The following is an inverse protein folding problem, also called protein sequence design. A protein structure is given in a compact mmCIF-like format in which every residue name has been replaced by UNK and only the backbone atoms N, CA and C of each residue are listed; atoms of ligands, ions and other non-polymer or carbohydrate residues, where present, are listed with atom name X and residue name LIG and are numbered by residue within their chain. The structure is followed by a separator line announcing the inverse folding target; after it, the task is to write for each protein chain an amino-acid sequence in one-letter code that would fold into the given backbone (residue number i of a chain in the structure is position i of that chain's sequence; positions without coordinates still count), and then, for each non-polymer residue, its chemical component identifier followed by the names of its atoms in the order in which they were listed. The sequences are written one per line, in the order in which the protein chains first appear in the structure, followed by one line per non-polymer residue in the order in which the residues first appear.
data_IF_666393520010
#
_entry.id   IF_666393520010
#
_cell.length_a   1.000
_cell.length_b   1.000
_cell.length_c   1.000
_cell.angle_alpha   90.00
_cell.angle_beta   90.00
_cell.angle_gamma   90.00
#
_symmetry.space_group_name_H-M   'P 1'
#
loop_
_entity.id
_entity.type
_entity.pdbx_description
1 polymer ?
#
# COMPACT_ATOMS: atom_id res chain seq x y z
N UNK A 1 20.71 -6.21 3.90
CA UNK A 1 20.60 -4.67 4.78
C UNK A 1 19.88 -4.64 6.01
N UNK A 2 20.78 -4.33 6.63
CA UNK A 2 20.38 -4.21 8.39
C UNK A 2 18.96 -3.54 8.87
N UNK A 3 18.27 -3.56 9.45
CA UNK A 3 16.79 -3.06 10.18
C UNK A 3 17.41 -1.94 10.73
N UNK A 4 16.96 -1.10 10.30
CA UNK A 4 16.85 0.50 10.69
C UNK A 4 15.57 0.17 12.10
N UNK A 5 15.42 -0.64 13.30
CA UNK A 5 15.01 -0.17 14.37
C UNK A 5 15.62 0.82 14.99
N UNK A 6 15.30 1.91 14.32
CA UNK A 6 15.37 3.66 15.23
C UNK A 6 14.52 3.32 16.69
N UNK A 7 15.03 3.17 17.57
CA UNK A 7 13.97 3.00 18.66
C UNK A 7 13.51 4.24 18.74
N UNK A 8 12.02 4.69 18.62
CA UNK A 8 11.54 6.02 18.52
C UNK A 8 11.13 6.32 19.97
N UNK A 9 12.46 6.99 20.71
CA UNK A 9 12.11 7.70 21.89
C UNK A 9 10.80 8.71 21.69
N UNK A 10 10.02 8.45 22.57
CA UNK A 10 8.82 9.01 22.75
C UNK A 10 9.21 10.50 21.96
N UNK A 11 8.70 11.17 20.98
CA UNK A 11 9.05 12.62 20.28
C UNK A 11 7.65 13.22 21.15
N UNK A 12 7.64 13.95 21.91
CA UNK A 12 7.29 14.33 22.74
C UNK A 12 5.89 15.08 21.94
N UNK A 13 4.74 14.75 21.98
CA UNK A 13 3.35 15.13 21.15
C UNK A 13 3.12 16.61 21.68
N UNK A 14 3.50 17.55 20.61
CA UNK A 14 4.07 19.26 20.49
C UNK A 14 2.41 19.51 20.23
N UNK A 15 1.22 18.82 20.72
CA UNK A 15 -0.12 18.99 20.61
C UNK A 15 -0.54 19.57 19.05
N UNK A 16 -1.39 19.77 19.01
CA UNK A 16 -2.41 19.77 17.55
C UNK A 16 -1.94 20.77 16.52
N UNK A 17 -2.12 22.22 17.18
CA UNK A 17 -1.56 22.89 16.69
C UNK A 17 0.01 23.00 16.23
N UNK A 18 0.99 22.69 16.61
CA UNK A 18 2.41 22.90 16.58
C UNK A 18 2.11 21.78 15.25
N UNK A 19 1.54 20.59 14.92
CA UNK A 19 1.83 19.63 13.90
C UNK A 19 1.25 19.78 12.68
N UNK A 20 0.13 20.66 12.75
CA UNK A 20 -0.51 21.43 11.58
C UNK A 20 0.62 21.99 10.95
N UNK A 21 1.23 23.09 11.67
CA UNK A 21 2.06 24.16 11.51
C UNK A 21 3.23 23.26 10.40
N UNK A 22 3.82 22.40 11.18
CA UNK A 22 4.37 21.34 10.73
C UNK A 22 4.27 21.05 9.39
N UNK A 23 2.95 20.24 9.14
CA UNK A 23 2.35 20.16 8.19
C UNK A 23 2.03 21.22 6.88
N UNK A 24 1.50 22.44 7.07
CA UNK A 24 1.95 23.41 6.71
C UNK A 24 3.34 23.43 5.78
N UNK A 25 4.53 23.63 6.83
CA UNK A 25 5.66 23.97 5.99
C UNK A 25 6.44 22.80 5.10
N UNK A 26 5.63 21.70 5.33
CA UNK A 26 6.18 20.93 4.70
C UNK A 26 5.92 20.25 3.18
N UNK A 27 4.91 21.30 2.82
CA UNK A 27 3.66 21.27 1.53
C UNK A 27 4.75 21.57 0.46
N UNK A 28 5.61 22.64 0.66
CA UNK A 28 6.74 23.00 -0.32
C UNK A 28 7.89 22.41 -0.15
N UNK A 29 8.13 21.58 0.10
CA UNK A 29 9.39 20.68 0.36
C UNK A 29 9.22 19.51 -0.41
N UNK A 30 10.75 19.51 -1.47
CA UNK A 30 10.95 18.99 -3.14
C UNK A 30 11.58 18.18 -2.82
N UNK A 31 12.02 17.72 -1.53
CA UNK A 31 12.74 16.53 -1.14
C UNK A 31 12.17 15.96 -0.49
N UNK A 32 12.66 14.18 -1.13
CA UNK A 32 12.48 13.21 -1.85
C UNK A 32 13.16 12.30 -0.73
N UNK A 33 12.44 11.40 -0.18
CA UNK A 33 13.46 9.90 0.24
C UNK A 33 14.50 9.58 -1.05
N UNK A 34 15.90 9.16 -1.12
CA UNK A 34 16.60 8.64 -1.88
C UNK A 34 15.22 7.33 -2.72
N UNK A 35 13.92 7.26 -2.88
CA UNK A 35 13.79 5.79 -3.45
C UNK A 35 13.53 6.21 -5.28
N UNK A 36 13.18 5.16 -5.77
CA UNK A 36 12.61 5.48 -7.16
C UNK A 36 11.05 6.33 -7.34
N UNK A 37 11.68 7.17 -8.29
CA UNK A 37 9.97 7.96 -8.38
C UNK A 37 8.67 7.45 -8.48
N UNK A 38 8.05 5.99 -9.08
CA UNK A 38 7.57 5.16 -8.52
C UNK A 38 6.91 4.49 -7.73
N UNK A 39 8.12 4.49 -6.39
CA UNK A 39 8.13 4.28 -5.47
C UNK A 39 7.62 4.77 -4.50
N UNK A 40 7.74 5.97 -4.69
CA UNK A 40 7.27 7.17 -4.61
C UNK A 40 5.68 7.34 -4.26
N UNK A 41 5.27 7.52 -5.52
CA UNK A 41 3.87 7.18 -6.29
C UNK A 41 3.07 6.17 -5.80
N UNK A 42 3.32 5.10 -5.88
CA UNK A 42 2.64 4.02 -4.73
C UNK A 42 3.03 4.49 -3.45
N UNK A 43 3.49 4.91 -2.51
CA UNK A 43 3.19 5.42 -1.11
C UNK A 43 2.31 6.71 -1.15
N UNK A 44 1.96 7.45 -2.28
CA UNK A 44 1.18 8.43 -2.16
C UNK A 44 -0.04 7.82 -2.23
N UNK A 45 -0.02 7.15 -3.27
CA UNK A 45 -1.27 6.20 -3.70
C UNK A 45 -1.91 5.49 -2.34
N UNK A 46 -1.33 4.65 -1.66
CA UNK A 46 -1.45 3.45 -1.01
C UNK A 46 -1.97 4.35 0.26
N UNK A 47 -1.17 5.06 0.68
CA UNK A 47 -1.51 5.94 2.20
C UNK A 47 -2.55 7.22 2.00
N UNK A 48 -2.65 7.72 0.80
CA UNK A 48 -3.55 8.43 0.48
C UNK A 48 -5.30 7.74 0.46
N UNK A 49 -5.19 6.35 -0.11
CA UNK A 49 -6.54 5.49 0.45
C UNK A 49 -6.43 4.83 1.97
N UNK A 50 -5.48 4.95 2.67
CA UNK A 50 -5.42 4.70 4.11
C UNK A 50 -6.14 5.91 4.86
N UNK A 51 -6.62 7.18 4.60
CA UNK A 51 -6.85 8.24 4.43
C UNK A 51 -8.66 8.04 3.61
N UNK A 52 -8.89 7.94 2.84
CA UNK A 52 -9.59 7.99 2.08
C UNK A 52 -10.79 7.06 2.11
N UNK A 53 -10.72 5.78 2.57
CA UNK A 53 -10.96 4.68 2.56
C UNK A 53 -12.30 4.61 3.57
N UNK A 54 -11.67 4.69 5.34
CA UNK A 54 -12.73 5.67 6.04
C UNK A 54 -13.87 6.88 6.08
N UNK A 55 -13.06 7.36 5.09
CA UNK A 55 -14.32 8.77 5.38
C UNK A 55 -14.91 8.80 4.15
N UNK A 56 -15.32 7.43 3.17
CA UNK A 56 -15.79 6.60 1.81
C UNK A 56 -15.39 7.75 0.81
N UNK A 57 -14.34 8.86 0.84
CA UNK A 57 -14.07 9.37 -0.77
C UNK A 57 -13.73 8.59 -1.59
N UNK A 58 -14.36 8.86 -3.11
CA UNK A 58 -13.80 7.89 -4.04
C UNK A 58 -12.37 9.05 -4.48
N UNK A 59 -11.71 8.10 -5.14
CA UNK A 59 -10.24 9.28 -6.18
C UNK A 59 -9.98 8.11 -7.66
N UNK A 60 -10.27 8.68 -8.38
CA UNK A 60 -10.10 8.42 -9.81
C UNK A 60 -8.52 8.17 -10.07
N UNK A 61 -7.93 7.60 -10.23
CA UNK A 61 -6.29 7.42 -10.23
C UNK A 61 -6.48 6.86 -11.77
N UNK A 62 -5.44 7.70 -12.38
CA UNK A 62 -4.86 7.58 -13.57
C UNK A 62 -4.90 5.45 -13.74
N UNK A 63 -5.98 4.86 -14.85
CA UNK A 63 -4.97 3.33 -14.50
C UNK A 63 -3.63 3.17 -15.14
N UNK A 64 -3.23 3.88 -16.21
CA UNK A 64 -1.93 3.74 -17.02
C UNK A 64 -0.69 3.98 -15.32
N UNK A 65 -1.54 4.39 -14.52
CA UNK A 65 -0.38 5.03 -13.30
C UNK A 65 -0.59 3.64 -12.37
N UNK A 66 -2.06 3.51 -12.40
CA UNK A 66 -1.57 1.75 -11.11
C UNK A 66 -1.07 0.99 -11.68
N UNK A 67 -1.27 0.64 -13.14
CA UNK A 67 -0.53 -0.41 -13.59
C UNK A 67 0.77 -0.20 -13.67
N UNK A 68 1.28 0.47 -13.38
CA UNK A 68 3.14 0.57 -13.71
C UNK A 68 3.29 0.60 -11.74
N UNK A 69 2.20 0.61 -10.81
CA UNK A 69 2.83 0.92 -9.39
C UNK A 69 2.51 -0.87 -9.16
N UNK A 70 1.54 -1.41 -9.88
CA UNK A 70 1.35 -2.81 -9.13
C UNK A 70 2.53 -3.51 -9.78
N UNK A 71 2.96 -3.66 -11.19
CA UNK A 71 4.01 -4.04 -11.99
C UNK A 71 5.21 -3.64 -10.77
N UNK A 72 5.53 -2.58 -10.26
CA UNK A 72 6.22 -2.37 -9.63
C UNK A 72 6.27 -3.09 -8.15
N UNK A 73 5.35 -3.37 -7.52
CA UNK A 73 5.13 -4.12 -6.23
C UNK A 73 5.38 -5.43 -6.14
N UNK A 74 4.75 -6.00 -7.52
CA UNK A 74 4.74 -7.16 -7.51
C UNK A 74 6.40 -7.98 -7.57
N UNK A 75 7.08 -6.49 -8.36
CA UNK A 75 8.55 -7.42 -8.72
C UNK A 75 9.80 -6.77 -7.62
N UNK A 76 9.27 -6.15 -6.09
CA UNK A 76 10.35 -5.64 -5.51
C UNK A 76 9.45 -5.80 -4.15
N UNK A 77 10.22 -6.20 -3.11
CA UNK A 77 9.90 -5.49 -1.25
C UNK A 77 10.68 -4.56 -1.06
N UNK A 78 11.18 -3.92 -1.81
CA UNK A 78 12.23 -2.21 -1.34
C UNK A 78 11.36 -1.77 -0.36
N UNK A 79 10.34 -1.05 -0.44
CA UNK A 79 9.44 -0.22 0.47
C UNK A 79 8.22 -1.01 1.40
N UNK A 80 7.62 -1.95 0.82
CA UNK A 80 7.10 -2.95 1.08
C UNK A 80 7.04 -4.34 1.21
N UNK A 81 6.44 -5.58 1.92
CA UNK A 81 6.70 -6.97 1.20
C UNK A 81 5.98 -7.31 1.06
N UNK A 82 5.71 -6.54 -0.76
CA UNK A 82 4.82 -6.66 -1.75
C UNK A 82 4.99 -8.75 -2.76
N UNK A 83 6.44 -8.09 -3.13
CA UNK A 83 6.56 -9.56 -4.37
C UNK A 83 6.27 -10.58 -3.28
N UNK A 84 7.09 -10.62 -1.74
CA UNK A 84 6.81 -11.57 -0.99
C UNK A 84 5.05 -12.31 -0.80
N UNK A 85 4.69 -11.49 -0.94
CA UNK A 85 2.96 -11.45 -0.06
C UNK A 85 2.31 -12.28 -1.78
N UNK A 86 2.73 -11.49 -2.98
CA UNK A 86 2.11 -11.93 -3.75
C UNK A 86 2.28 -13.67 -4.40
N UNK A 87 3.54 -14.08 -4.10
CA UNK A 87 4.89 -15.24 -4.75
C UNK A 87 3.74 -16.40 -4.94
N UNK A 88 3.59 -16.81 -6.41
CA UNK A 88 2.51 -18.14 -7.01
C UNK A 88 1.03 -17.92 -6.81
N UNK A 89 0.96 -16.45 -6.79
CA UNK A 89 -0.35 -16.13 -7.13
C UNK A 89 -0.52 -15.51 -8.34
N UNK A 90 -1.68 -16.09 -9.07
CA UNK A 90 -1.94 -15.26 -10.45
C UNK A 90 -3.02 -13.97 -10.38
N UNK A 91 -2.50 -12.54 -10.32
CA UNK A 91 -2.83 -11.60 -10.49
C UNK A 91 -3.68 -10.94 -11.37
N UNK A 92 -5.48 -10.28 -11.86
CA UNK A 92 -5.43 -9.99 -12.62
C UNK A 92 -6.41 -8.52 -12.34
N UNK A 93 -6.12 -8.04 -12.92
CA UNK A 93 -6.81 -6.65 -13.07
C UNK A 93 -7.98 -6.68 -14.06
N UNK A 94 -9.29 -5.79 -13.53
CA UNK A 94 -10.73 -6.22 -14.30
C UNK A 94 -10.75 -4.73 -14.63
N UNK A 95 -10.14 -3.64 -14.40
CA UNK A 95 -10.14 -2.38 -14.57
C UNK A 95 -8.91 -1.99 -15.75
N UNK A 96 -8.09 -2.84 -16.09
CA UNK A 96 -6.69 -2.38 -16.90
C UNK A 96 -6.19 -3.79 -17.42
N UNK A 97 -5.19 -3.23 -18.12
CA UNK A 97 -4.08 -4.98 -18.30
C UNK A 97 -3.57 -5.27 -17.85
N UNK A 98 -3.02 -4.75 -16.66
CA UNK A 98 -1.99 -5.77 -15.41
C UNK A 98 -2.47 -6.93 -15.06
N UNK A 99 -1.39 -8.10 -15.46
CA UNK A 99 -1.43 -9.50 -15.29
C UNK A 99 -0.11 -9.72 -15.04
N UNK A 100 -0.18 -10.35 -13.65
CA UNK A 100 1.37 -10.80 -13.12
C UNK A 100 1.05 -12.46 -12.53
N UNK A 101 2.39 -12.95 -12.70
CA UNK A 101 2.29 -14.65 -11.87
C UNK A 101 1.50 -15.69 -12.85
N UNK A 102 1.92 -16.72 -11.94
CA UNK A 102 1.03 -17.86 -12.05
C UNK A 102 0.11 -18.67 -10.73
N UNK A 103 -0.46 -19.74 -10.94
CA UNK A 103 -0.94 -20.23 -9.44
C UNK A 103 -2.38 -19.72 -9.83
N UNK A 104 -3.12 -20.01 -8.02
CA UNK A 104 -4.54 -19.24 -7.80
C UNK A 104 -5.06 -18.34 -8.07
N UNK A 105 -5.82 -18.27 -8.85
CA UNK A 105 -6.59 -16.51 -9.34
C UNK A 105 -6.57 -15.37 -8.36
N UNK A 106 -6.53 -14.48 -8.33
CA UNK A 106 -6.61 -12.69 -7.64
C UNK A 106 -6.99 -11.93 -8.54
N UNK A 107 -8.18 -11.63 -8.92
CA UNK A 107 -8.91 -10.68 -9.65
C UNK A 107 -10.10 -9.42 -9.24
N UNK A 108 -9.60 -8.18 -9.66
CA UNK A 108 -10.32 -7.34 -8.91
C UNK A 108 -9.89 -5.73 -9.48
N UNK A 109 -10.08 -5.05 -9.37
CA UNK A 109 -9.65 -3.56 -9.57
C UNK A 109 -8.27 -3.45 -9.32
N UNK A 110 -7.57 -2.60 -10.45
CA UNK A 110 -5.79 -2.49 -10.07
C UNK A 110 -5.61 -1.63 -8.78
N UNK A 111 -7.09 -1.17 -8.18
CA UNK A 111 -6.41 -0.38 -6.93
C UNK A 111 -6.25 -1.28 -5.42
N UNK A 112 -7.37 -2.28 -5.52
CA UNK A 112 -7.46 -3.21 -4.62
C UNK A 112 -6.83 -4.39 -4.46
N UNK A 113 -6.11 -4.58 -5.96
CA UNK A 113 -4.75 -5.17 -6.16
C UNK A 113 -3.62 -4.69 -5.53
N UNK A 114 -3.21 -3.33 -5.88
CA UNK A 114 -2.38 -2.49 -5.25
C UNK A 114 -2.48 -2.80 -3.74
N UNK A 115 -3.66 -2.26 -2.83
CA UNK A 115 -3.64 -2.33 -1.45
C UNK A 115 -3.79 -3.96 -0.83
N UNK A 116 -4.15 -4.65 -1.20
CA UNK A 116 -4.10 -6.14 -1.05
C UNK A 116 -2.37 -6.76 -1.07
N UNK A 117 -1.94 -6.34 -2.04
CA UNK A 117 -0.25 -6.57 -2.71
C UNK A 117 0.46 -6.09 -1.45
N UNK A 118 -0.04 -5.05 -0.80
CA UNK A 118 1.07 -3.88 0.51
C UNK A 118 0.13 -4.11 1.79
N UNK A 119 -0.46 -4.95 1.89
CA UNK A 119 -1.01 -5.61 3.21
C UNK A 119 -2.18 -5.21 3.33
N UNK A 120 -3.03 -4.30 2.69
CA UNK A 120 -4.33 -3.93 3.53
C UNK A 120 -5.12 -4.75 3.29
N UNK A 121 -5.54 -5.86 4.18
CA UNK A 121 -5.92 -6.95 4.30
C UNK A 121 -7.97 -6.97 3.83
N UNK A 122 -7.91 -5.40 4.11
CA UNK A 122 -9.81 -5.01 3.81
C UNK A 122 -10.07 -4.90 2.40
N UNK A 123 -8.82 -4.76 1.55
CA UNK A 123 -9.13 -4.57 0.16
C UNK A 123 -9.04 -6.24 -0.09
N UNK A 124 -8.84 -7.14 0.75
CA UNK A 124 -9.34 -8.69 -0.13
C UNK A 124 -10.77 -9.07 -0.62
N UNK A 125 -11.78 -8.39 0.38
CA UNK A 125 -12.68 -8.08 0.30
C UNK A 125 -13.31 -7.54 -1.25
N UNK A 126 -12.64 -6.94 -2.07
CA UNK A 126 -12.88 -6.54 -3.29
C UNK A 126 -12.21 -7.41 -4.00
N UNK A 127 -11.74 -7.94 -4.00
CA UNK A 127 -10.94 -9.34 -4.77
C UNK A 127 -11.83 -10.75 -4.88
N UNK A 128 -11.37 -10.98 -5.96
CA UNK A 128 -12.30 -12.49 -6.09
C UNK A 128 -11.28 -13.61 -6.60
N UNK A 129 -11.74 -15.00 -6.81
CA UNK A 129 -10.57 -16.12 -7.18
C UNK A 129 -10.17 -17.02 -5.75
N UNK A 130 -9.38 -18.22 -5.74
CA UNK A 130 -8.92 -19.02 -5.00
C UNK A 130 -7.87 -18.58 -4.08
N UNK A 131 -6.98 -17.99 -4.81
CA UNK A 131 -5.30 -16.96 -4.13
C UNK A 131 -5.87 -16.08 -3.08
N UNK A 132 -7.45 -15.57 -3.13
CA UNK A 132 -7.22 -14.34 -2.14
C UNK A 132 -7.73 -14.74 -0.71
N UNK A 133 -7.79 -16.05 0.01
CA UNK A 133 -7.76 -16.29 0.83
C UNK A 133 -6.00 -16.06 1.58
N UNK A 134 -5.28 -17.53 0.46
CA UNK A 134 -3.77 -17.28 0.34
C UNK A 134 -3.25 -15.67 0.30
N UNK A 135 -3.60 -14.92 -0.39
CA UNK A 135 -3.40 -13.38 -0.17
C UNK A 135 -3.62 -12.72 1.30
N UNK A 136 -4.78 -12.91 1.77
CA UNK A 136 -5.41 -12.33 2.97
C UNK A 136 -4.47 -13.05 4.35
N UNK A 137 -4.45 -14.02 4.39
CA UNK A 137 -3.20 -15.15 5.30
C UNK A 137 -2.10 -14.55 5.54
N UNK A 138 -1.37 -14.03 4.40
CA UNK A 138 -0.17 -13.62 4.39
C UNK A 138 0.29 -12.09 4.27
N UNK A 139 -0.94 -11.41 5.05
CA UNK A 139 -0.76 -10.03 4.77
C UNK A 139 -0.62 -9.94 6.60
N UNK A 140 -0.17 -8.90 6.99
CA UNK A 140 0.02 -8.88 8.76
C UNK A 140 -1.53 -8.63 9.65
N UNK A 141 -1.87 -9.54 10.35
CA UNK A 141 -2.70 -9.34 10.97
C UNK A 141 -2.46 -7.55 11.20
N UNK A 142 -3.73 -7.33 11.30
CA UNK A 142 -4.27 -5.57 12.50
C UNK A 142 -4.10 -6.63 13.71
N UNK A 143 -3.17 -6.28 14.42
CA UNK A 143 -2.98 -6.31 16.27
C UNK A 143 -4.31 -5.25 17.06
N UNK A 144 -5.48 -5.57 16.79
CA UNK A 144 -6.23 -4.44 17.78
C UNK A 144 -5.85 -4.43 19.10
N UNK A 145 -5.27 -5.46 19.88
CA UNK A 145 -4.85 -6.04 20.88
C UNK A 145 -4.22 -4.64 21.52
N UNK A 146 -4.37 -3.54 21.66
CA UNK A 146 -3.67 -2.70 22.87
C UNK A 146 -4.25 -1.55 22.84
N UNK A 147 -6.13 -1.21 23.34
CA UNK A 147 -6.56 -0.17 24.03
C UNK A 147 -6.81 -0.45 25.50
N UNK A 148 -6.44 1.00 26.19
CA UNK A 148 -5.95 1.34 27.70
C UNK A 148 -4.71 0.66 28.14
#
# INVERSE_FOLDING_TARGET
MRNSARTLTARSWNGITWTLDRFRHAVTNKTKPPLPVIAMLGETIVHGEDIRQPLAVRHDSPIATLTRIAEYYRSTDQVVVAKKRVKGLRLVATDGPFTSGEGPLVSGRTLALIMAMTGRTRFCDELHGDGVPTLRDRSPAYDASTPE
#
